data_IF_195388277112
#
_entry.id   IF_195388277112
#
_cell.length_a   1.000
_cell.length_b   1.000
_cell.length_c   1.000
_cell.angle_alpha   90.00
_cell.angle_beta   90.00
_cell.angle_gamma   90.00
#
_symmetry.space_group_name_H-M   'P 1'
#
loop_
_entity.id
_entity.type
_entity.pdbx_description
1 polymer ?
#
# COMPACT_ATOMS: atom_id res chain seq x y z
N UNK A 1 8.07 -5.71 29.04
CA UNK A 1 7.44 -5.63 28.23
C UNK A 1 8.33 -4.67 26.68
N UNK A 2 8.24 -5.06 25.69
CA UNK A 2 8.75 -4.64 24.68
C UNK A 2 7.92 -3.11 24.60
N UNK A 3 8.98 -2.34 24.34
CA UNK A 3 8.27 -1.19 24.18
C UNK A 3 7.64 -1.02 22.32
N UNK A 4 6.29 -0.63 23.13
CA UNK A 4 5.56 -0.65 21.51
C UNK A 4 5.92 0.40 20.53
N UNK A 5 6.55 -0.26 19.76
CA UNK A 5 7.29 0.79 18.41
C UNK A 5 6.51 1.86 17.91
N UNK A 6 6.20 3.05 17.82
CA UNK A 6 5.97 4.17 17.35
C UNK A 6 5.16 3.81 15.82
N UNK A 7 5.40 2.90 15.17
CA UNK A 7 5.13 2.81 13.72
C UNK A 7 4.32 1.10 13.63
N UNK A 8 3.11 0.92 13.05
CA UNK A 8 2.65 -0.06 12.98
C UNK A 8 3.07 -1.10 11.46
N UNK A 9 2.83 -2.21 10.94
CA UNK A 9 2.93 -2.59 9.76
C UNK A 9 1.89 -2.18 8.99
N UNK A 10 1.43 -2.13 7.39
CA UNK A 10 0.32 -1.45 6.99
C UNK A 10 0.51 -2.04 5.73
N UNK A 11 -0.63 -2.50 4.90
CA UNK A 11 -0.61 -3.00 3.52
C UNK A 11 -1.26 -1.76 2.70
N UNK A 12 -0.40 -1.70 1.69
CA UNK A 12 -0.70 -0.33 0.38
C UNK A 12 -1.37 -1.13 -0.74
N UNK A 13 -2.23 -1.06 -1.34
CA UNK A 13 -3.28 -1.88 -1.89
C UNK A 13 -3.56 -0.67 -3.35
N UNK A 14 -2.47 -1.20 -4.47
CA UNK A 14 -2.71 -0.69 -5.74
C UNK A 14 -4.61 -0.06 -6.13
N UNK A 15 -4.53 1.36 -6.50
CA UNK A 15 -5.65 1.90 -6.92
C UNK A 15 -6.30 1.60 -8.37
N UNK A 16 -5.17 0.70 -8.85
CA UNK A 16 -5.62 -0.13 -10.33
C UNK A 16 -6.44 -1.32 -10.25
N UNK A 17 -6.95 -1.90 -9.10
CA UNK A 17 -7.80 -2.95 -8.88
C UNK A 17 -6.95 -4.23 -9.03
N UNK A 18 -5.58 -4.40 -9.31
CA UNK A 18 -4.85 -5.43 -9.81
C UNK A 18 -4.32 -6.67 -8.53
N UNK A 19 -4.66 -6.02 -7.45
CA UNK A 19 -4.17 -7.03 -6.37
C UNK A 19 -3.03 -6.59 -6.07
N UNK A 20 -2.15 -6.10 -6.97
CA UNK A 20 -0.92 -6.25 -6.15
C UNK A 20 -0.86 -4.78 -4.89
N UNK A 21 0.31 -5.15 -3.84
CA UNK A 21 0.51 -4.63 -2.70
C UNK A 21 2.13 -3.91 -2.40
N UNK A 22 1.95 -3.56 -1.72
CA UNK A 22 3.19 -3.53 -0.80
C UNK A 22 3.14 -3.56 0.86
N UNK A 23 4.47 -3.48 1.76
CA UNK A 23 4.21 -3.50 3.33
C UNK A 23 4.88 -1.94 3.23
N UNK A 24 4.22 -1.56 4.00
CA UNK A 24 5.03 -0.15 4.59
C UNK A 24 5.04 -0.19 6.22
N UNK A 25 5.59 0.90 6.60
CA UNK A 25 5.55 1.19 7.94
C UNK A 25 4.91 2.91 8.10
N UNK A 26 3.82 2.61 8.72
CA UNK A 26 3.09 4.00 9.38
C UNK A 26 3.28 3.98 10.46
N UNK A 27 3.46 5.56 10.88
CA UNK A 27 3.63 6.21 12.47
C UNK A 27 2.11 6.04 12.79
N UNK A 28 1.96 5.41 14.34
CA UNK A 28 1.11 5.04 15.07
C UNK A 28 0.63 7.00 15.22
N UNK A 29 1.20 8.10 15.12
CA UNK A 29 0.69 9.18 15.15
C UNK A 29 0.76 9.95 14.28
N UNK A 30 0.64 9.66 13.19
CA UNK A 30 -0.09 9.96 11.59
C UNK A 30 -1.18 9.83 11.74
N UNK A 31 -2.11 11.16 11.69
CA UNK A 31 -3.21 11.24 11.44
C UNK A 31 -4.18 10.96 10.41
N UNK A 32 -3.38 11.00 9.08
CA UNK A 32 -3.99 10.32 7.58
C UNK A 32 -3.64 8.90 7.67
N UNK A 33 -4.31 8.34 6.51
CA UNK A 33 -3.59 7.20 6.36
C UNK A 33 -2.75 7.09 4.75
N UNK A 34 -1.55 6.90 4.64
CA UNK A 34 -0.92 6.69 3.47
C UNK A 34 -1.22 6.16 2.10
N UNK A 35 -0.96 7.25 1.49
CA UNK A 35 -1.05 7.57 -0.09
C UNK A 35 0.52 7.24 -0.87
N UNK A 36 0.75 6.76 -1.68
CA UNK A 36 1.87 6.64 -2.22
C UNK A 36 1.88 6.00 -3.76
N UNK A 37 2.57 7.20 -4.47
CA UNK A 37 2.28 6.92 -5.93
C UNK A 37 3.68 5.55 -6.02
N UNK A 38 3.42 4.71 -6.23
CA UNK A 38 4.47 3.54 -6.72
C UNK A 38 4.03 2.63 -7.77
N UNK A 39 4.90 1.96 -8.31
CA UNK A 39 5.08 1.23 -9.66
C UNK A 39 3.78 0.00 -9.28
N UNK A 40 2.81 -0.38 -10.30
CA UNK A 40 2.01 -1.35 -10.12
C UNK A 40 2.32 -2.17 -11.72
N UNK A 41 3.25 -3.07 -11.30
CA UNK A 41 3.79 -4.02 -12.97
C UNK A 41 2.41 -4.31 -14.25
N UNK A 42 1.09 -4.18 -12.81
CA UNK A 42 -0.11 -5.24 -13.88
C UNK A 42 -1.00 -4.01 -14.02
N UNK A 43 -1.02 -2.91 -13.72
CA UNK A 43 -1.76 -1.34 -13.79
C UNK A 43 -1.15 -1.36 -15.35
N UNK A 44 -2.52 -0.95 -16.19
CA UNK A 44 -3.00 -0.21 -17.56
C UNK A 44 -2.04 1.10 -17.33
N UNK A 45 -1.21 1.28 -18.50
CA UNK A 45 -1.22 2.96 -18.34
C UNK A 45 -2.02 3.41 -19.41
N UNK A 46 -2.57 4.92 -18.62
CA UNK A 46 -3.79 5.53 -19.04
C UNK A 46 -3.75 5.89 -20.50
N UNK A 47 -2.35 6.12 -21.27
CA UNK A 47 -2.17 6.53 -22.59
C UNK A 47 -1.34 5.75 -23.57
N UNK A 48 -0.76 4.72 -22.76
CA UNK A 48 0.45 3.48 -24.06
C UNK A 48 -0.63 2.47 -23.92
N UNK A 49 -1.45 2.34 -23.03
CA UNK A 49 -2.45 1.04 -23.14
C UNK A 49 -1.78 -0.15 -22.58
N UNK A 50 -0.41 -0.20 -21.77
CA UNK A 50 0.69 -1.02 -22.13
C UNK A 50 0.66 -1.25 -19.93
N UNK A 51 0.83 -2.78 -20.31
CA UNK A 51 1.53 -2.91 -18.38
C UNK A 51 2.34 -2.58 -18.15
N UNK A 52 2.17 -1.91 -16.64
CA UNK A 52 3.25 -1.39 -16.17
C UNK A 52 2.92 0.19 -15.76
N UNK A 53 2.34 0.54 -14.66
CA UNK A 53 2.16 2.17 -14.31
C UNK A 53 2.13 2.48 -12.95
N UNK A 54 2.79 3.76 -12.96
CA UNK A 54 3.03 4.62 -11.39
C UNK A 54 1.59 4.73 -11.05
N UNK A 55 0.60 3.87 -9.91
CA UNK A 55 -0.61 4.54 -9.45
C UNK A 55 -0.65 4.74 -8.20
N UNK A 56 -1.70 4.98 -7.41
CA UNK A 56 -1.96 5.89 -6.38
C UNK A 56 -1.76 4.47 -5.37
N UNK A 57 -1.40 4.10 -4.41
CA UNK A 57 -2.00 3.09 -3.21
C UNK A 57 -1.97 3.28 -2.13
N UNK A 58 -3.14 2.57 -1.44
CA UNK A 58 -3.72 3.62 -0.67
C UNK A 58 -3.59 2.41 0.68
N UNK A 59 -3.75 2.70 2.09
CA UNK A 59 -3.54 2.03 2.97
C UNK A 59 -5.24 1.37 3.41
N UNK A 60 -4.65 -0.19 3.35
CA UNK A 60 -5.87 -0.87 3.65
C UNK A 60 -5.04 -1.74 5.16
N UNK A 61 -6.26 -2.15 5.48
CA UNK A 61 -6.03 -3.48 6.79
C UNK A 61 -4.68 -4.42 6.02
N UNK A 62 -3.47 -4.90 7.47
CA UNK A 62 -2.92 -6.28 7.18
C UNK A 62 -4.03 -7.46 7.71
N UNK A 63 -3.80 -8.21 6.52
CA UNK A 63 -4.69 -9.48 7.10
C UNK A 63 -3.83 -10.38 8.15
N UNK A 64 -4.89 -10.49 8.93
CA UNK A 64 -4.63 -11.41 10.56
C UNK A 64 -3.60 -12.78 10.08
N UNK A 65 -2.40 -12.26 11.29
CA UNK A 65 -1.32 -13.32 11.22
C UNK A 65 -1.70 -14.72 11.79
N UNK A 66 -3.22 -15.00 12.09
CA UNK A 66 -4.21 -15.85 12.60
C UNK A 66 -5.76 -16.15 11.50
N UNK A 67 -5.68 -17.39 11.47
CA UNK A 67 -6.97 -17.14 10.46
C UNK A 67 -8.71 -17.51 11.30
#
# INVERSE_FOLDING_TARGET
MAKKGGAVKVRLESSAGTGYRYYAKRSTRAEYKLKLRKFDPWATHPTTGRRGAHVLFEEKKMPPHKK
#
